data_IF_781033764957
#
_entry.id   IF_781033764957
#
_cell.length_a   1.000
_cell.length_b   1.000
_cell.length_c   1.000
_cell.angle_alpha   90.00
_cell.angle_beta   90.00
_cell.angle_gamma   90.00
#
_symmetry.space_group_name_H-M   'P 1'
#
loop_
_entity.id
_entity.type
_entity.pdbx_description
1 polymer ?
#
# COMPACT_ATOMS: atom_id res chain seq x y z
N UNK A 1 -11.33 6.69 0.23
CA UNK A 1 -11.09 5.55 -1.14
C UNK A 1 -10.94 4.12 -0.91
N UNK A 2 -10.85 3.25 -1.44
CA UNK A 2 -10.91 1.80 -1.75
C UNK A 2 -9.62 1.53 -2.55
N UNK A 3 -8.35 1.22 -1.73
CA UNK A 3 -7.32 0.75 -2.16
C UNK A 3 -7.04 -0.89 -1.72
N UNK A 4 -5.95 -1.46 -2.76
CA UNK A 4 -5.58 -2.62 -2.80
C UNK A 4 -4.08 -3.45 -2.58
N UNK A 5 -4.00 -4.05 -1.65
CA UNK A 5 -2.87 -4.86 -1.71
C UNK A 5 -1.90 -5.32 -2.79
N UNK A 6 -0.39 -4.92 -3.22
CA UNK A 6 0.17 -5.38 -4.02
C UNK A 6 0.09 -6.66 -4.33
N UNK A 7 0.34 -7.07 -3.24
CA UNK A 7 1.28 -8.39 -3.12
C UNK A 7 -0.30 -9.95 -2.78
N UNK A 8 0.19 -11.29 -2.72
CA UNK A 8 -0.32 -12.47 -2.42
C UNK A 8 -0.74 -12.70 -1.37
N UNK A 9 -0.79 -12.00 -0.26
CA UNK A 9 -1.21 -11.76 1.13
C UNK A 9 -2.64 -11.51 1.60
N UNK A 10 -3.19 -12.49 2.37
CA UNK A 10 -4.37 -11.88 3.01
C UNK A 10 -4.19 -11.38 4.09
N UNK A 11 -4.76 -10.47 5.05
CA UNK A 11 -5.21 -9.99 6.41
C UNK A 11 -3.54 -9.30 6.60
N UNK A 12 -3.28 -8.45 5.55
CA UNK A 12 -2.00 -7.57 6.41
C UNK A 12 -2.33 -6.30 7.26
N UNK A 13 -1.24 -5.96 7.68
CA UNK A 13 -1.73 -4.82 8.64
C UNK A 13 -0.19 -3.66 7.79
N UNK A 14 -0.23 -3.07 7.61
CA UNK A 14 0.79 -1.73 7.03
C UNK A 14 0.52 -1.06 8.29
N UNK A 15 1.68 -0.05 9.11
CA UNK A 15 1.96 0.79 9.57
C UNK A 15 3.21 1.83 8.92
N UNK A 16 2.09 2.99 8.48
CA UNK A 16 2.61 4.24 7.28
C UNK A 16 2.59 5.36 8.23
N UNK A 17 3.35 6.28 8.04
CA UNK A 17 4.09 7.76 8.57
C UNK A 17 4.11 8.45 7.69
N UNK A 18 3.22 9.22 7.10
CA UNK A 18 3.13 10.13 5.84
C UNK A 18 3.82 11.44 6.05
N UNK A 19 3.90 11.88 7.54
CA UNK A 19 4.63 13.04 7.85
C UNK A 19 5.83 12.80 8.03
N UNK A 20 6.86 11.76 7.59
CA UNK A 20 8.00 12.30 7.74
C UNK A 20 7.79 12.94 5.63
N UNK A 21 7.58 13.06 5.33
CA UNK A 21 7.35 13.20 3.70
C UNK A 21 6.90 14.69 3.64
N UNK A 22 6.51 14.92 4.86
CA UNK A 22 5.71 16.40 4.50
C UNK A 22 5.81 17.56 5.46
N UNK A 23 5.74 19.01 5.78
CA UNK A 23 5.96 19.74 6.62
C UNK A 23 5.45 19.35 7.93
N UNK A 24 6.15 19.43 8.88
CA UNK A 24 5.31 19.76 10.27
C UNK A 24 3.95 20.32 10.42
N UNK A 25 3.61 21.20 9.71
CA UNK A 25 2.12 21.96 9.47
C UNK A 25 1.09 21.31 8.87
N UNK A 26 1.53 20.13 8.57
CA UNK A 26 0.36 19.39 8.02
C UNK A 26 -0.28 18.70 8.71
N UNK A 27 -1.59 18.26 7.81
CA UNK A 27 -2.59 17.42 9.18
C UNK A 27 -1.93 16.39 9.36
N UNK A 28 -0.69 15.57 8.52
CA UNK A 28 -0.19 14.47 8.76
C UNK A 28 0.65 14.70 10.24
N UNK A 29 0.70 15.50 11.02
CA UNK A 29 1.30 16.32 12.49
C UNK A 29 0.25 15.95 13.38
N UNK A 30 0.84 15.52 14.51
CA UNK A 30 -0.22 15.90 15.79
C UNK A 30 0.96 15.83 17.19
N UNK A 31 1.00 17.05 17.52
CA UNK A 31 1.75 17.29 18.75
C UNK A 31 3.21 17.39 18.95
N UNK A 32 3.57 18.09 17.33
CA UNK A 32 4.74 18.33 16.51
C UNK A 32 5.76 16.84 16.29
N UNK A 33 5.03 15.69 15.84
CA UNK A 33 5.16 14.43 15.83
C UNK A 33 4.21 13.53 14.63
N UNK A 34 5.00 13.22 13.57
CA UNK A 34 4.52 12.54 12.79
C UNK A 34 2.77 11.52 13.26
N UNK A 35 2.26 11.33 12.38
CA UNK A 35 0.99 10.41 12.96
C UNK A 35 1.11 9.21 12.26
N UNK A 36 0.67 8.18 12.93
CA UNK A 36 0.94 6.90 12.49
C UNK A 36 -0.27 6.50 12.55
N UNK A 37 -0.68 5.36 11.18
CA UNK A 37 -1.52 5.25 10.91
C UNK A 37 -1.43 3.91 9.96
N UNK A 38 -2.64 3.20 11.38
CA UNK A 38 -2.34 1.54 11.02
C UNK A 38 -3.65 1.30 9.66
N UNK A 39 -2.93 0.59 8.43
CA UNK A 39 -3.87 0.25 7.83
C UNK A 39 -4.24 -1.33 6.88
N UNK A 40 -5.54 -1.55 7.69
CA UNK A 40 -5.95 -3.08 7.48
C UNK A 40 -6.26 -3.44 6.42
N UNK A 41 -5.92 -4.61 5.67
CA UNK A 41 -6.20 -5.06 4.28
C UNK A 41 -6.87 -6.53 4.92
N UNK A 42 -8.40 -6.22 4.78
CA UNK A 42 -9.06 -7.65 4.68
C UNK A 42 -9.27 -8.19 3.24
N UNK A 43 -8.73 -9.12 3.27
CA UNK A 43 -8.90 -9.58 1.47
C UNK A 43 -8.60 -8.93 0.70
N UNK A 44 -6.99 -8.65 0.89
CA UNK A 44 -6.32 -7.27 -0.08
C UNK A 44 -7.40 -6.60 -0.14
N UNK A 45 -7.88 -5.88 0.56
CA UNK A 45 -9.22 -4.87 0.59
C UNK A 45 -8.41 -3.73 1.50
N UNK A 46 -8.35 -2.90 1.63
CA UNK A 46 -8.39 -1.56 2.40
C UNK A 46 -9.77 -0.40 2.09
N UNK A 47 -10.12 -0.10 2.95
CA UNK A 47 -11.44 1.22 3.24
C UNK A 47 -10.43 2.35 4.28
N UNK A 48 -10.14 3.14 3.31
CA UNK A 48 -8.90 4.47 4.29
C UNK A 48 -9.53 5.89 3.43
N UNK A 49 -9.21 6.32 4.60
CA UNK A 49 -9.10 8.50 3.85
C UNK A 49 -8.77 8.10 2.52
N UNK A 50 -9.21 9.61 1.85
CA UNK A 50 -8.50 9.76 0.25
C UNK A 50 -7.64 9.92 0.31
N UNK A 51 -7.20 11.11 1.45
CA UNK A 51 -5.49 11.48 1.63
C UNK A 51 -4.32 10.38 1.94
N UNK A 52 -4.71 9.35 2.81
CA UNK A 52 -4.16 7.73 3.06
C UNK A 52 -3.99 7.55 1.58
N UNK A 53 -5.07 7.04 1.64
CA UNK A 53 -5.14 6.17 -0.03
C UNK A 53 -3.97 7.03 -0.84
N UNK A 54 -4.68 8.29 -1.49
CA UNK A 54 -3.73 8.49 -2.64
C UNK A 54 -1.89 8.53 -2.14
N UNK A 55 -1.45 9.24 -0.80
CA UNK A 55 -0.35 8.34 -0.76
C UNK A 55 0.43 7.09 -0.29
N UNK A 56 -0.52 5.90 0.06
CA UNK A 56 -0.21 4.91 -0.64
C UNK A 56 -0.56 4.38 -1.35
N UNK A 57 -0.68 5.19 -2.75
CA UNK A 57 -0.96 4.85 -4.26
C UNK A 57 0.46 5.30 -4.86
N UNK A 58 1.04 6.40 -4.42
CA UNK A 58 2.09 7.23 -4.62
C UNK A 58 3.15 6.74 -4.17
N UNK A 59 3.73 6.33 -2.97
CA UNK A 59 4.86 5.25 -2.01
C UNK A 59 4.51 3.92 -3.12
N UNK A 60 3.27 3.53 -3.68
CA UNK A 60 3.56 2.34 -4.39
C UNK A 60 3.05 0.76 -2.85
N UNK A 61 2.62 1.30 -1.95
CA UNK A 61 2.18 0.45 -0.90
C UNK A 61 0.91 -0.07 -0.99
N UNK A 62 0.04 0.25 -1.85
CA UNK A 62 -1.13 0.29 -2.35
C UNK A 62 -1.41 0.19 -3.98
N UNK A 63 -2.39 -0.61 -4.52
CA UNK A 63 -3.37 -0.07 -6.10
C UNK A 63 -4.30 0.25 -5.93
N UNK A 64 -5.07 0.90 -6.81
CA UNK A 64 -6.00 1.46 -7.25
C UNK A 64 -7.36 0.60 -7.72
N UNK A 65 -6.39 -0.55 -7.96
CA UNK A 65 -7.27 -1.91 -8.56
C UNK A 65 -6.88 -2.98 -8.10
N UNK A 66 -7.37 -4.09 -8.24
CA UNK A 66 -6.96 -5.48 -8.44
C UNK A 66 -6.48 -5.60 -10.02
N UNK A 67 -5.97 -5.09 -9.99
CA UNK A 67 -5.11 -5.44 -12.12
C UNK A 67 -4.13 -6.52 -11.46
N UNK A 68 -4.75 -7.52 -11.68
CA UNK A 68 -4.08 -8.81 -11.88
C UNK A 68 -2.37 -8.28 -12.29
N UNK A 69 -1.83 -8.40 -11.37
CA UNK A 69 -0.35 -8.55 -12.05
C UNK A 69 -0.36 -9.94 -12.38
N UNK A 70 -0.37 -9.92 -13.54
CA UNK A 70 -0.24 -11.21 -14.29
C UNK A 70 1.43 -11.44 -14.35
N UNK A 71 1.91 -11.63 -13.27
CA UNK A 71 3.44 -11.64 -13.63
C UNK A 71 3.49 -13.32 -13.90
N UNK A 72 3.52 -13.03 -15.76
CA UNK A 72 3.89 -14.05 -16.28
C UNK A 72 5.64 -14.44 -16.14
N UNK A 73 5.70 -15.00 -15.21
CA UNK A 73 7.25 -15.56 -15.15
C UNK A 73 7.08 -17.07 -15.33
N UNK A 74 6.80 -17.29 -16.96
CA UNK A 74 7.37 -18.44 -17.23
C UNK A 74 8.50 -18.07 -17.85
N UNK A 75 9.69 -18.67 -16.43
CA UNK A 75 10.90 -19.25 -16.60
C UNK A 75 10.55 -20.79 -17.24
N UNK A 76 10.38 -20.54 -18.73
CA UNK A 76 10.76 -22.18 -19.17
C UNK A 76 11.83 -22.19 -19.64
N UNK A 77 12.62 -22.65 -18.91
CA UNK A 77 13.87 -23.62 -19.71
C UNK A 77 13.57 -24.81 -18.96
N UNK A 78 13.43 -25.37 -20.52
CA UNK A 78 12.91 -26.78 -20.63
C UNK A 78 14.91 -27.71 -20.13
N UNK A 79 14.62 -28.95 -19.84
CA UNK A 79 15.97 -29.82 -19.68
C UNK A 79 16.48 -29.85 -20.76
N UNK A 80 18.27 -29.81 -20.59
CA UNK A 80 18.79 -30.58 -21.69
C UNK A 80 19.34 -31.53 -20.86
N UNK A 81 19.58 -32.65 -22.19
CA UNK A 81 19.63 -34.08 -21.82
C UNK A 81 20.46 -34.97 -20.98
#
# INVERSE_FOLDING_TARGET
MKVYYPGNRENIRLYVQPGIDHPETSEWFEGGKPKMFEVHFKNQVAEVDDNIGQYLLDKKLAIKSLSRIITNVSNKFKRAK
#
